data_IF_566769201692
#
_entry.id   IF_566769201692
#
_cell.length_a   1.000
_cell.length_b   1.000
_cell.length_c   1.000
_cell.angle_alpha   90.00
_cell.angle_beta   90.00
_cell.angle_gamma   90.00
#
_symmetry.space_group_name_H-M   'P 1'
#
loop_
_entity.id
_entity.type
_entity.pdbx_description
1 polymer ?
#
# COMPACT_ATOMS: atom_id res chain seq x y z
N UNK A 1 8.15 -23.65 -66.10
CA UNK A 1 8.34 -23.46 -64.69
C UNK A 1 9.15 -21.82 -64.11
N UNK A 2 9.20 -20.98 -65.01
CA UNK A 2 9.74 -19.70 -64.72
C UNK A 2 8.40 -18.30 -63.93
N UNK A 3 7.07 -18.88 -64.46
CA UNK A 3 6.20 -18.17 -64.06
C UNK A 3 5.80 -18.10 -62.15
N UNK A 4 5.93 -19.92 -62.31
CA UNK A 4 5.20 -19.98 -60.75
C UNK A 4 6.32 -19.41 -59.74
N UNK A 5 7.51 -19.15 -59.76
CA UNK A 5 8.40 -18.65 -59.06
C UNK A 5 8.52 -17.32 -59.12
N UNK A 6 8.08 -16.45 -60.53
CA UNK A 6 8.02 -15.03 -59.97
C UNK A 6 6.64 -14.34 -59.40
N UNK A 7 5.88 -15.17 -59.21
CA UNK A 7 4.73 -14.96 -58.17
C UNK A 7 4.43 -15.34 -56.93
N UNK A 8 5.84 -16.19 -56.39
CA UNK A 8 5.71 -17.21 -55.15
C UNK A 8 6.16 -16.42 -54.28
N UNK A 9 6.52 -14.99 -54.06
CA UNK A 9 6.84 -14.14 -53.05
C UNK A 9 5.74 -13.90 -52.77
N UNK A 10 4.84 -13.28 -53.85
CA UNK A 10 3.19 -12.35 -53.65
C UNK A 10 2.25 -13.19 -52.92
N UNK A 11 2.31 -14.64 -53.07
CA UNK A 11 1.73 -16.04 -52.55
C UNK A 11 2.11 -16.00 -51.19
N UNK A 12 3.56 -15.86 -50.68
CA UNK A 12 3.96 -15.86 -49.27
C UNK A 12 3.69 -14.96 -48.85
N UNK A 13 3.35 -13.35 -49.44
CA UNK A 13 3.03 -12.24 -49.01
C UNK A 13 1.35 -12.29 -48.27
N UNK A 14 0.86 -12.79 -49.08
CA UNK A 14 -0.80 -13.38 -48.95
C UNK A 14 -0.73 -14.02 -47.69
N UNK A 15 -0.09 -15.32 -47.81
CA UNK A 15 0.21 -16.28 -46.77
C UNK A 15 0.48 -15.71 -45.42
N UNK A 16 1.19 -14.91 -45.62
CA UNK A 16 1.77 -14.14 -44.27
C UNK A 16 0.54 -13.51 -43.85
N UNK A 17 -0.10 -12.34 -44.46
CA UNK A 17 -1.48 -11.40 -44.80
C UNK A 17 -2.15 -12.34 -43.36
N UNK A 18 -2.60 -13.26 -44.53
CA UNK A 18 -3.64 -13.91 -43.65
C UNK A 18 -3.11 -15.00 -42.45
N UNK A 19 -2.00 -14.77 -41.63
CA UNK A 19 -1.48 -15.47 -40.68
C UNK A 19 -1.11 -14.38 -39.51
N UNK A 20 -1.16 -13.60 -40.20
CA UNK A 20 -0.79 -12.57 -39.04
C UNK A 20 -1.78 -11.97 -37.89
N UNK A 21 -3.06 -11.99 -38.11
CA UNK A 21 -4.49 -11.97 -37.50
C UNK A 21 -3.97 -12.82 -36.86
N UNK A 22 -4.03 -13.98 -37.02
CA UNK A 22 -4.27 -15.59 -36.26
C UNK A 22 -3.06 -15.78 -35.11
N UNK A 23 -1.71 -15.33 -35.26
CA UNK A 23 -1.37 -15.13 -33.82
C UNK A 23 -1.51 -14.29 -33.18
N UNK A 24 -1.90 -12.75 -33.71
CA UNK A 24 -2.28 -11.90 -33.30
C UNK A 24 -3.39 -11.83 -31.51
N UNK A 25 -4.41 -13.09 -32.10
CA UNK A 25 -5.67 -13.50 -31.41
C UNK A 25 -4.76 -15.34 -30.49
N UNK A 26 -3.41 -15.22 -30.50
CA UNK A 26 -3.22 -16.62 -30.29
C UNK A 26 -2.68 -16.23 -28.45
N UNK A 27 -2.40 -14.50 -28.44
CA UNK A 27 -1.75 -14.22 -26.74
C UNK A 27 -3.14 -14.70 -25.74
N UNK A 28 -2.97 -16.01 -25.49
CA UNK A 28 -3.55 -15.86 -24.39
C UNK A 28 -3.35 -15.12 -23.08
N UNK A 29 -4.60 -14.32 -22.88
CA UNK A 29 -5.12 -13.94 -22.05
C UNK A 29 -5.02 -14.92 -20.26
N UNK A 30 -3.65 -14.84 -20.04
CA UNK A 30 -3.75 -15.31 -18.34
C UNK A 30 -4.48 -14.68 -17.34
N UNK A 31 -5.83 -14.91 -17.41
CA UNK A 31 -6.17 -13.85 -15.94
C UNK A 31 -5.53 -14.60 -15.21
N UNK A 32 -4.60 -13.96 -14.37
CA UNK A 32 -3.86 -13.85 -13.40
C UNK A 32 -4.60 -12.41 -12.31
N UNK A 33 -4.96 -13.56 -11.42
CA UNK A 33 -5.89 -12.47 -10.14
C UNK A 33 -4.51 -12.08 -9.28
N UNK A 34 -4.05 -10.75 -9.72
CA UNK A 34 -3.00 -9.70 -9.27
C UNK A 34 -3.55 -9.82 -7.65
N UNK A 35 -2.72 -10.11 -7.06
CA UNK A 35 -3.14 -9.27 -5.45
C UNK A 35 -3.43 -8.20 -5.16
N UNK A 36 -4.33 -7.70 -4.84
CA UNK A 36 -4.98 -6.63 -4.54
C UNK A 36 -4.30 -5.82 -3.18
N UNK A 37 -3.32 -6.78 -2.57
CA UNK A 37 -2.67 -6.07 -1.41
C UNK A 37 -1.17 -5.97 -1.94
N UNK A 38 -1.05 -6.24 -3.19
CA UNK A 38 0.42 -6.25 -3.52
C UNK A 38 1.78 -6.37 -2.19
N UNK A 39 1.25 -7.42 -1.38
CA UNK A 39 2.19 -8.20 -0.80
C UNK A 39 2.49 -9.35 -1.32
N UNK A 40 4.09 -9.77 -1.86
CA UNK A 40 4.63 -10.77 -1.89
C UNK A 40 5.27 -11.79 -0.74
N UNK A 41 5.31 -10.54 0.09
CA UNK A 41 6.02 -11.37 1.73
C UNK A 41 5.30 -11.43 2.82
N UNK A 42 5.21 -11.77 4.07
CA UNK A 42 4.34 -11.55 5.49
C UNK A 42 4.90 -10.21 5.82
N UNK A 43 6.20 -10.06 5.62
CA UNK A 43 6.82 -8.96 5.91
C UNK A 43 6.16 -7.34 5.41
N UNK A 44 5.77 -7.53 3.94
CA UNK A 44 5.52 -6.79 3.26
C UNK A 44 3.96 -6.82 3.41
N UNK A 45 3.38 -7.51 3.73
CA UNK A 45 1.57 -7.30 4.24
C UNK A 45 1.37 -6.82 5.29
N UNK A 46 2.58 -7.10 6.23
CA UNK A 46 2.51 -6.35 8.04
C UNK A 46 3.09 -4.94 7.14
N UNK A 47 4.12 -4.42 6.61
CA UNK A 47 4.15 -3.06 5.89
C UNK A 47 3.39 -2.44 5.53
N UNK A 48 2.57 -3.04 4.82
CA UNK A 48 1.32 -2.71 4.04
C UNK A 48 0.35 -1.98 5.37
N UNK A 49 -0.16 -2.70 5.61
CA UNK A 49 -1.17 -2.76 7.04
C UNK A 49 -1.04 -1.28 8.15
N UNK A 50 0.69 -1.08 8.58
CA UNK A 50 1.18 -0.34 9.30
C UNK A 50 1.11 0.91 8.38
N UNK A 51 1.42 0.98 7.31
CA UNK A 51 1.46 2.21 6.43
C UNK A 51 0.04 2.68 6.35
N UNK A 52 -0.86 1.51 6.22
CA UNK A 52 -2.59 2.52 6.02
C UNK A 52 -3.08 2.90 7.45
N UNK A 53 -2.67 2.09 8.47
CA UNK A 53 -2.89 2.87 10.31
C UNK A 53 -2.20 3.79 10.04
N UNK A 54 -0.85 3.79 9.91
CA UNK A 54 0.05 5.38 10.26
C UNK A 54 -0.89 6.26 9.53
N UNK A 55 -1.19 5.90 8.22
CA UNK A 55 -1.95 7.12 6.79
C UNK A 55 -3.18 7.31 7.96
N UNK A 56 -4.34 7.09 8.59
CA UNK A 56 -5.30 7.02 9.28
C UNK A 56 -4.76 7.53 11.04
N UNK A 57 -4.06 7.15 11.75
CA UNK A 57 -3.91 7.53 12.51
C UNK A 57 -2.90 8.72 13.03
N UNK A 58 -2.26 9.20 12.43
CA UNK A 58 -1.46 10.31 11.81
C UNK A 58 -2.24 11.80 12.49
N UNK A 59 -3.00 11.76 11.66
CA UNK A 59 -4.31 12.56 11.29
C UNK A 59 -5.45 12.54 13.19
N UNK A 60 -5.92 11.16 13.44
CA UNK A 60 -6.54 11.30 14.50
C UNK A 60 -5.91 11.60 15.58
N UNK A 61 -4.45 11.53 15.58
CA UNK A 61 -3.35 11.85 16.74
C UNK A 61 -3.39 13.11 16.98
N UNK A 62 -3.52 13.76 15.91
CA UNK A 62 -3.16 15.15 15.62
C UNK A 62 -4.73 15.90 15.96
N UNK A 63 -5.72 15.23 15.50
CA UNK A 63 -7.06 16.14 16.20
C UNK A 63 -7.16 15.66 18.11
N UNK A 64 -6.67 14.68 18.47
CA UNK A 64 -6.45 14.22 19.57
C UNK A 64 -5.45 15.07 20.67
N UNK A 65 -5.14 15.73 20.02
CA UNK A 65 -3.65 16.80 20.64
C UNK A 65 -4.53 18.08 20.82
N UNK A 66 -5.10 18.48 19.38
CA UNK A 66 -5.93 19.70 19.75
C UNK A 66 -6.91 19.82 20.99
N UNK A 67 -7.74 18.51 20.58
CA UNK A 67 -8.78 18.26 21.36
C UNK A 67 -8.02 18.94 23.17
N UNK A 68 -7.15 17.97 23.42
CA UNK A 68 -6.39 17.98 24.93
C UNK A 68 -6.36 19.32 24.88
N UNK A 69 -5.53 20.26 24.04
CA UNK A 69 -5.49 21.51 24.03
C UNK A 69 -6.43 22.61 24.35
N UNK A 70 -7.69 21.96 23.97
CA UNK A 70 -8.93 22.79 23.94
C UNK A 70 -9.23 22.47 25.46
N UNK A 71 -9.39 21.31 25.67
CA UNK A 71 -9.45 20.66 27.58
C UNK A 71 -8.88 21.61 28.57
N UNK A 72 -7.83 21.87 28.00
CA UNK A 72 -6.61 22.84 28.86
C UNK A 72 -6.96 24.48 29.00
N UNK A 73 -7.53 24.84 27.90
CA UNK A 73 -8.73 26.28 27.40
C UNK A 73 -9.69 26.46 28.44
N UNK A 74 -10.49 25.45 28.19
CA UNK A 74 -11.94 25.29 28.76
C UNK A 74 -11.34 25.07 30.31
N UNK A 75 -10.65 24.36 31.05
CA UNK A 75 -10.64 24.03 32.12
C UNK A 75 -10.56 25.19 33.32
N UNK A 76 -9.98 26.29 32.44
CA UNK A 76 -10.25 28.00 32.90
C UNK A 76 -9.65 27.77 34.56
N UNK A 77 -8.63 27.19 34.86
CA UNK A 77 -8.66 26.94 36.66
C UNK A 77 -9.36 25.84 37.28
N UNK A 78 -10.32 25.52 37.00
CA UNK A 78 -10.74 24.48 37.48
C UNK A 78 -10.01 23.00 37.88
N UNK A 79 -9.59 22.52 39.38
CA UNK A 79 -8.73 21.32 39.26
C UNK A 79 -9.42 20.21 38.65
N UNK A 80 -10.49 20.15 38.52
CA UNK A 80 -10.88 18.50 38.06
C UNK A 80 -11.33 18.59 36.65
N UNK A 81 -11.66 19.46 35.75
CA UNK A 81 -11.35 19.39 34.44
C UNK A 81 -9.74 19.58 34.08
N UNK A 82 -9.08 20.10 34.52
CA UNK A 82 -7.45 19.99 34.33
C UNK A 82 -6.78 18.76 34.88
N UNK A 83 -7.60 17.67 35.50
CA UNK A 83 -7.20 16.59 35.76
C UNK A 83 -7.86 15.94 34.65
N UNK A 84 -9.07 16.18 34.05
CA UNK A 84 -9.21 15.64 32.82
C UNK A 84 -8.69 15.27 31.85
N UNK A 85 -8.38 17.31 31.16
CA UNK A 85 -7.45 17.33 30.33
C UNK A 85 -5.52 16.90 30.09
N UNK A 86 -5.27 16.86 31.53
CA UNK A 86 -4.64 16.07 31.83
C UNK A 86 -4.22 14.82 31.34
N UNK A 87 -4.98 13.82 31.85
CA UNK A 87 -5.55 12.76 31.28
C UNK A 87 -5.50 12.49 29.73
N UNK A 88 -6.32 13.01 29.65
CA UNK A 88 -6.85 13.30 27.67
C UNK A 88 -5.11 13.21 27.19
N UNK A 89 -4.00 14.33 27.94
CA UNK A 89 -2.99 14.56 26.92
C UNK A 89 -2.28 13.25 27.29
N UNK A 90 -2.13 12.56 28.83
CA UNK A 90 -1.44 11.38 28.82
C UNK A 90 -1.69 10.25 27.40
N UNK A 91 -3.03 9.55 27.49
CA UNK A 91 -3.69 9.40 26.66
C UNK A 91 -3.49 9.32 24.95
N UNK A 92 -4.06 10.37 24.74
CA UNK A 92 -3.09 11.04 23.62
C UNK A 92 -1.72 10.80 23.15
N UNK A 93 -0.75 10.80 24.26
CA UNK A 93 0.57 10.71 23.77
C UNK A 93 1.15 9.18 23.62
N UNK A 94 0.53 8.10 24.63
CA UNK A 94 0.55 6.88 24.97
C UNK A 94 -0.09 6.34 23.04
N UNK A 95 -1.44 6.84 23.12
CA UNK A 95 -1.67 6.39 21.24
C UNK A 95 -0.63 6.30 20.42
N UNK A 96 0.08 7.80 20.51
CA UNK A 96 1.09 8.31 19.45
C UNK A 96 2.18 7.14 19.97
N UNK A 97 2.64 6.98 21.07
CA UNK A 97 4.04 6.05 21.31
C UNK A 97 3.54 4.86 20.67
N UNK A 98 2.01 4.23 20.56
CA UNK A 98 2.15 3.18 20.24
C UNK A 98 2.13 2.89 19.00
N UNK A 99 2.09 4.02 18.19
CA UNK A 99 1.43 4.28 16.40
C UNK A 99 2.70 4.18 16.06
N UNK A 100 3.69 4.76 16.67
CA UNK A 100 5.20 4.78 16.11
C UNK A 100 5.61 3.89 16.49
N UNK A 101 5.85 3.38 18.14
CA UNK A 101 6.85 1.78 18.10
C UNK A 101 6.36 0.80 17.61
N UNK A 102 5.44 0.48 17.43
CA UNK A 102 4.52 -0.64 16.72
C UNK A 102 5.34 -0.48 15.03
N UNK A 103 5.54 0.23 14.37
CA UNK A 103 6.42 0.64 13.25
C UNK A 103 8.04 0.59 13.44
N UNK A 104 8.57 0.92 14.45
CA UNK A 104 9.71 0.76 14.77
C UNK A 104 10.16 -0.76 15.09
N UNK A 105 9.20 -1.08 16.21
CA UNK A 105 9.33 -2.68 16.68
C UNK A 105 9.42 -3.64 14.82
N UNK A 106 8.25 -3.17 13.90
CA UNK A 106 7.88 -4.35 13.01
C UNK A 106 8.90 -4.19 12.08
N UNK A 107 9.82 -3.06 11.79
CA UNK A 107 10.86 -3.04 11.26
C UNK A 107 12.32 -3.46 11.66
N UNK A 108 12.41 -3.21 12.92
CA UNK A 108 13.31 -4.60 13.71
C UNK A 108 13.32 -5.87 13.18
N UNK A 109 12.41 -6.50 13.54
CA UNK A 109 11.74 -7.67 13.43
C UNK A 109 11.99 -7.90 12.13
N UNK A 110 11.61 -7.49 11.08
CA UNK A 110 12.09 -7.32 9.53
C UNK A 110 13.46 -7.87 9.12
N UNK A 111 14.02 -6.53 9.68
CA UNK A 111 15.86 -6.46 9.72
C UNK A 111 16.49 -7.90 10.04
N UNK A 112 16.25 -7.90 11.22
CA UNK A 112 16.34 -9.35 12.21
C UNK A 112 16.59 -10.87 11.02
N UNK A 113 14.83 -10.58 10.99
CA UNK A 113 14.53 -11.76 9.89
C UNK A 113 15.18 -11.90 8.65
N UNK A 114 15.65 -11.15 7.93
CA UNK A 114 16.47 -10.41 6.65
C UNK A 114 17.79 -11.05 6.87
N UNK A 115 18.44 -10.49 7.87
CA UNK A 115 19.87 -10.81 8.48
C UNK A 115 20.30 -12.25 8.81
N UNK A 116 18.89 -13.26 8.47
CA UNK A 116 19.22 -14.81 8.86
C UNK A 116 19.66 -15.41 7.03
#
# INVERSE_FOLDING_TARGET
MKYIKKNLDKFNLIVLMFILPVVSFAEGEEIRVENPIQSETLIDLIKTILEGLIKIGMPIIVLAVIYSGFLFVAAQGNSEKLSEAKRSLVYTLIGAAILLGSWAIAQLIADTVKAL
#
